data_IF_049097362826
#
_entry.id   IF_049097362826
#
_cell.length_a   1.000
_cell.length_b   1.000
_cell.length_c   1.000
_cell.angle_alpha   90.00
_cell.angle_beta   90.00
_cell.angle_gamma   90.00
#
_symmetry.space_group_name_H-M   'P 1'
#
loop_
_entity.id
_entity.type
_entity.pdbx_description
1 polymer ?
#
# COMPACT_ATOMS: atom_id res chain seq x y z
N UNK A 1 -22.39 -9.19 -6.76
CA UNK A 1 -21.08 -9.49 -6.16
C UNK A 1 -19.73 -8.56 -6.13
N UNK A 2 -19.65 -7.84 -7.86
CA UNK A 2 -18.66 -7.03 -7.90
C UNK A 2 -18.61 -5.69 -7.17
N UNK A 3 -19.86 -5.12 -7.08
CA UNK A 3 -19.90 -3.77 -6.27
C UNK A 3 -19.18 -3.97 -4.78
N UNK A 4 -19.62 -4.78 -4.31
CA UNK A 4 -18.99 -4.98 -2.66
C UNK A 4 -17.58 -5.11 -2.78
N UNK A 5 -17.43 -6.16 -3.55
CA UNK A 5 -16.02 -6.26 -3.42
C UNK A 5 -15.25 -5.47 -3.67
N UNK A 6 -15.63 -3.99 -4.68
CA UNK A 6 -14.83 -3.27 -4.98
C UNK A 6 -14.31 -2.47 -3.92
N UNK A 7 -16.05 -1.83 -3.12
CA UNK A 7 -15.81 -1.53 -2.37
C UNK A 7 -14.99 -1.42 -0.98
N UNK A 8 -15.69 -2.59 -0.61
CA UNK A 8 -14.31 -3.73 0.07
C UNK A 8 -12.80 -2.99 -0.69
N UNK A 9 -12.29 -3.66 -1.13
CA UNK A 9 -11.26 -3.38 -1.59
C UNK A 9 -10.61 -1.29 -1.38
N UNK A 10 -11.53 -0.76 -1.79
CA UNK A 10 -11.50 1.05 -1.40
C UNK A 10 -11.16 0.74 -0.26
N UNK A 11 -12.11 0.24 0.75
CA UNK A 11 -12.18 0.38 2.41
C UNK A 11 -10.68 0.02 2.68
N UNK A 12 -9.96 -1.19 2.12
CA UNK A 12 -9.22 -2.15 2.27
C UNK A 12 -7.67 -0.69 1.74
N UNK A 13 -7.49 -0.28 0.99
CA UNK A 13 -6.95 0.63 0.32
C UNK A 13 -6.71 1.83 1.08
N UNK A 14 -7.67 2.02 1.55
CA UNK A 14 -8.00 3.30 2.24
C UNK A 14 -7.29 2.94 4.05
N UNK A 15 -7.41 2.28 4.53
CA UNK A 15 -7.31 1.62 5.76
C UNK A 15 -6.14 1.79 6.19
N UNK A 16 -5.21 0.47 4.92
CA UNK A 16 -3.95 0.65 4.80
C UNK A 16 -2.93 2.41 4.42
N UNK A 17 -3.63 2.62 3.43
CA UNK A 17 -2.85 3.55 3.37
C UNK A 17 -3.30 4.79 4.86
N UNK A 18 -4.25 5.55 5.13
CA UNK A 18 -3.91 5.45 6.33
C UNK A 18 -3.49 4.86 7.56
N UNK A 19 -3.47 3.80 7.81
CA UNK A 19 -2.21 3.32 8.80
C UNK A 19 -0.74 3.22 8.68
N UNK A 20 -0.31 3.08 6.66
CA UNK A 20 0.55 3.26 6.15
C UNK A 20 0.99 4.86 7.05
N UNK A 21 0.53 5.55 7.07
CA UNK A 21 0.45 6.93 6.75
C UNK A 21 0.69 7.62 8.50
N UNK A 22 0.10 6.81 9.65
CA UNK A 22 0.34 6.91 10.74
C UNK A 22 1.71 6.17 11.30
N UNK A 23 1.68 5.34 10.77
CA UNK A 23 3.40 4.72 11.05
C UNK A 23 4.33 5.06 10.94
N UNK A 24 4.32 6.08 9.34
CA UNK A 24 5.38 6.46 9.20
C UNK A 24 5.65 7.94 9.23
N UNK A 25 4.20 8.67 10.10
CA UNK A 25 4.32 9.41 10.47
C UNK A 25 4.92 9.35 12.28
N UNK A 26 4.56 8.49 12.46
CA UNK A 26 5.31 7.83 13.90
C UNK A 26 7.26 7.74 13.99
N UNK A 27 7.19 6.98 12.96
CA UNK A 27 8.68 6.54 12.66
C UNK A 27 9.33 8.19 12.29
N UNK A 28 8.77 9.21 11.81
CA UNK A 28 9.18 10.92 11.34
C UNK A 28 9.10 11.13 12.78
N UNK A 29 8.37 11.36 13.96
CA UNK A 29 8.22 11.90 15.03
C UNK A 29 9.64 11.40 15.96
N UNK A 30 9.61 9.73 16.00
CA UNK A 30 10.43 9.08 16.62
C UNK A 30 11.82 9.08 16.18
N UNK A 31 12.21 9.64 15.91
CA UNK A 31 13.68 9.71 14.60
C UNK A 31 13.93 11.35 14.51
N UNK A 32 15.68 11.61 14.23
CA UNK A 32 15.94 12.94 14.01
C UNK A 32 15.45 13.43 12.90
N UNK A 33 15.72 15.01 12.83
CA UNK A 33 15.23 15.00 11.88
C UNK A 33 15.82 15.18 10.21
N UNK A 34 16.79 14.67 10.42
CA UNK A 34 17.90 14.53 9.18
C UNK A 34 17.13 13.37 8.49
N UNK A 35 16.34 12.14 9.07
CA UNK A 35 16.08 10.85 8.29
C UNK A 35 14.18 11.53 7.59
N UNK A 36 13.69 12.77 7.40
CA UNK A 36 12.64 12.88 6.81
C UNK A 36 12.74 12.80 5.20
N UNK A 37 13.84 13.30 4.71
CA UNK A 37 14.11 12.92 3.33
C UNK A 37 14.21 12.26 2.74
N UNK A 38 14.62 11.20 3.96
CA UNK A 38 14.32 9.21 3.35
C UNK A 38 13.31 9.02 3.65
N UNK A 39 12.04 9.45 4.54
CA UNK A 39 11.32 8.52 4.32
C UNK A 39 9.87 9.25 3.79
N UNK A 40 10.67 10.50 2.39
CA UNK A 40 9.60 11.15 1.57
C UNK A 40 9.19 10.18 0.38
N UNK A 41 9.98 9.62 -0.23
CA UNK A 41 9.13 8.11 -1.42
C UNK A 41 8.58 7.27 -0.63
N UNK A 42 8.15 7.15 1.03
CA UNK A 42 7.35 6.51 1.63
C UNK A 42 6.19 7.02 1.80
N UNK A 43 5.98 8.10 1.80
CA UNK A 43 4.77 8.89 2.24
C UNK A 43 4.32 9.46 1.10
N UNK A 44 5.15 9.59 -0.23
CA UNK A 44 4.44 9.80 -1.42
C UNK A 44 3.84 8.53 -1.94
N UNK A 45 4.64 6.98 -1.63
CA UNK A 45 3.78 6.36 -2.12
C UNK A 45 2.59 5.89 -1.50
N UNK A 46 2.42 6.23 -0.17
CA UNK A 46 1.23 5.86 0.75
C UNK A 46 -0.01 6.93 0.44
N UNK A 47 0.20 8.12 -0.05
CA UNK A 47 -0.63 9.42 -0.27
C UNK A 47 -1.23 8.91 -1.38
N UNK A 48 -0.13 8.10 -2.77
CA UNK A 48 -0.88 8.09 -4.04
C UNK A 48 -1.94 6.90 -3.80
N UNK A 49 -0.79 5.34 -2.53
CA UNK A 49 -2.32 4.56 -2.30
C UNK A 49 -3.45 5.34 -1.81
N UNK A 50 -3.40 6.24 -0.90
CA UNK A 50 -5.01 6.85 -0.92
C UNK A 50 -6.12 7.62 -2.03
N UNK A 51 -5.04 7.90 -2.83
CA UNK A 51 -5.75 8.86 -3.79
C UNK A 51 -6.06 7.76 -4.99
N UNK A 52 -5.18 6.60 -5.15
CA UNK A 52 -6.34 5.16 -5.95
C UNK A 52 -6.86 4.42 -5.22
N UNK A 53 -7.10 4.70 -3.79
CA UNK A 53 -7.98 4.00 -3.32
C UNK A 53 -9.26 4.77 -3.40
N UNK A 54 -9.59 6.50 -3.15
CA UNK A 54 -10.59 6.91 -3.52
C UNK A 54 -11.13 7.26 -4.57
N UNK A 55 -9.89 7.48 -5.59
CA UNK A 55 -10.43 6.91 -6.92
C UNK A 55 -11.50 5.39 -7.75
N UNK A 56 -10.88 4.68 -6.52
CA UNK A 56 -12.22 3.70 -6.82
C UNK A 56 -13.28 3.61 -6.02
N UNK A 57 -13.61 4.32 -5.06
CA UNK A 57 -14.51 5.32 -4.61
C UNK A 57 -15.69 6.03 -5.66
N UNK A 58 -14.64 6.81 -6.47
CA UNK A 58 -15.59 7.49 -7.43
C UNK A 58 -16.33 6.66 -8.20
N UNK A 59 -15.43 5.85 -8.26
CA UNK A 59 -15.96 5.07 -9.71
C UNK A 59 -15.12 5.56 -11.13
N UNK A 60 -13.98 5.83 -10.80
CA UNK A 60 -12.88 6.57 -11.60
C UNK A 60 -11.84 6.39 -11.90
N UNK A 61 -11.42 4.35 -11.69
CA UNK A 61 -10.08 4.17 -11.58
C UNK A 61 -9.15 4.20 -12.23
N UNK A 62 -7.98 4.78 -12.30
CA UNK A 62 -6.88 5.13 -12.90
C UNK A 62 -6.09 4.43 -13.89
N UNK A 63 -6.11 3.02 -12.99
CA UNK A 63 -4.57 2.26 -13.77
C UNK A 63 -4.51 0.85 -12.93
N UNK A 64 -4.84 -0.29 -13.57
CA UNK A 64 -4.92 -1.21 -12.86
C UNK A 64 -3.65 -1.83 -12.15
N UNK A 65 -2.41 -1.60 -13.47
CA UNK A 65 -1.10 -1.86 -12.64
C UNK A 65 -0.71 -0.90 -12.22
N UNK A 66 -0.88 0.02 -11.75
CA UNK A 66 -0.43 1.07 -10.93
C UNK A 66 -0.83 1.00 -9.18
N UNK A 67 -2.00 0.37 -9.40
CA UNK A 67 -2.17 0.19 -8.03
C UNK A 67 -1.42 -0.68 -7.58
N UNK A 68 -1.24 -1.98 -8.27
CA UNK A 68 -0.08 -3.01 -7.60
C UNK A 68 0.67 -2.76 -7.68
N UNK A 69 1.53 -2.06 -8.24
CA UNK A 69 2.68 -1.53 -8.20
C UNK A 69 3.14 -0.93 -7.33
N UNK A 70 2.16 0.43 -6.78
CA UNK A 70 2.25 1.13 -5.47
C UNK A 70 2.16 0.07 -4.41
N UNK A 71 1.12 -1.09 -4.22
CA UNK A 71 1.03 -1.68 -3.02
C UNK A 71 2.61 -2.67 -2.93
N UNK A 72 3.00 -2.99 -3.79
CA UNK A 72 4.60 -3.82 -3.84
C UNK A 72 5.57 -2.51 -3.28
N UNK A 73 5.90 -1.69 -4.25
CA UNK A 73 6.61 -0.69 -3.29
C UNK A 73 6.52 -0.61 -2.53
N UNK A 74 5.24 0.20 -1.50
CA UNK A 74 4.76 0.10 -0.41
C UNK A 74 5.24 -0.86 0.46
N UNK A 75 5.36 -2.24 0.25
CA UNK A 75 5.60 -3.00 1.15
C UNK A 75 7.20 -3.36 1.20
N UNK A 76 8.08 -2.80 0.29
CA UNK A 76 9.47 -2.61 -0.14
C UNK A 76 10.08 -1.29 0.50
N UNK A 77 9.60 -0.40 0.67
CA UNK A 77 9.89 0.86 0.90
C UNK A 77 9.87 0.19 2.87
N UNK A 78 8.66 -0.31 3.28
CA UNK A 78 8.16 -0.25 4.62
C UNK A 78 9.50 -1.23 5.18
N UNK A 79 10.10 -2.27 4.81
CA UNK A 79 10.80 -3.20 4.57
C UNK A 79 12.46 -2.67 4.71
N UNK A 80 12.48 -1.70 4.26
CA UNK A 80 13.72 -1.41 3.54
C UNK A 80 14.48 -0.27 4.77
N UNK A 81 13.03 0.96 5.11
CA UNK A 81 13.35 1.31 6.20
C UNK A 81 12.66 1.13 7.59
N UNK A 82 11.77 0.13 7.95
CA UNK A 82 11.68 -0.56 9.30
C UNK A 82 12.72 -1.29 9.76
N UNK A 83 12.95 -2.42 8.39
CA UNK A 83 13.63 -3.52 8.83
C UNK A 83 14.62 -3.27 9.90
N UNK A 84 15.85 -2.12 9.20
CA UNK A 84 17.10 -1.68 9.93
C UNK A 84 16.83 -1.10 11.38
N UNK A 85 15.11 -1.06 11.74
CA UNK A 85 15.09 -0.48 12.93
C UNK A 85 14.92 -1.40 14.26
N UNK A 86 14.34 -2.44 13.52
CA UNK A 86 14.09 -3.17 14.42
C UNK A 86 15.10 -4.52 14.58
N UNK A 87 15.75 -4.09 14.44
CA UNK A 87 17.51 -5.37 15.29
C UNK A 87 18.07 -6.18 14.07
N UNK A 88 19.06 -7.58 15.28
CA UNK A 88 19.12 -8.29 13.70
C UNK A 88 18.40 -8.69 12.72
N UNK A 89 16.94 -9.32 13.32
CA UNK A 89 17.12 -10.12 12.59
C UNK A 89 15.61 -9.44 11.70
N UNK A 90 15.37 -7.72 11.70
CA UNK A 90 14.38 -6.82 11.49
C UNK A 90 13.89 -7.12 10.10
N UNK A 91 14.63 -7.13 9.12
CA UNK A 91 14.54 -7.19 7.91
C UNK A 91 13.37 -8.42 7.49
N UNK A 92 13.49 -9.48 7.92
CA UNK A 92 12.65 -10.66 7.94
C UNK A 92 11.81 -10.67 8.52
N UNK A 93 11.19 -10.03 9.71
CA UNK A 93 10.39 -9.54 10.45
C UNK A 93 9.21 -8.96 10.19
N UNK A 94 10.19 -7.29 9.09
CA UNK A 94 9.07 -6.50 8.35
C UNK A 94 8.98 -7.25 6.84
N UNK A 95 9.49 -8.21 6.50
CA UNK A 95 9.12 -8.35 5.36
C UNK A 95 8.33 -9.44 4.97
N UNK A 96 8.40 -10.29 6.12
CA UNK A 96 6.88 -10.87 6.19
C UNK A 96 5.27 -10.70 6.51
N UNK A 97 5.81 -9.33 7.42
CA UNK A 97 4.75 -8.52 7.66
C UNK A 97 3.93 -7.86 6.72
N UNK A 98 5.12 -7.48 5.21
CA UNK A 98 4.89 -6.58 4.19
C UNK A 98 4.13 -7.83 3.36
N UNK A 99 4.73 -8.41 3.18
CA UNK A 99 4.03 -9.61 2.38
C UNK A 99 2.79 -10.41 3.24
N UNK A 100 2.62 -10.60 4.34
CA UNK A 100 0.94 -11.13 4.99
C UNK A 100 0.14 -9.85 3.94
N UNK A 101 0.32 -8.62 3.89
CA UNK A 101 -0.62 -7.41 2.99
C UNK A 101 -0.60 -7.38 1.88
N UNK A 102 0.69 -7.23 1.28
CA UNK A 102 0.74 -7.12 -0.25
C UNK A 102 0.88 -8.29 -0.94
N UNK A 103 0.97 -9.34 -0.40
CA UNK A 103 0.45 -10.84 -1.25
C UNK A 103 -1.19 -11.18 -1.47
N UNK A 104 -1.83 -11.36 -0.27
CA UNK A 104 -3.43 -11.34 -0.37
C UNK A 104 -4.13 -9.59 -1.38
N UNK A 105 -3.56 -8.61 -1.33
CA UNK A 105 -3.90 -7.66 -1.92
C UNK A 105 -3.65 -7.64 -3.28
N UNK A 106 -2.58 -8.07 -3.62
CA UNK A 106 -2.23 -8.58 -5.24
C UNK A 106 -3.16 -9.53 -5.79
N UNK A 107 -3.15 -10.40 -5.21
CA UNK A 107 -4.54 -11.78 -5.40
C UNK A 107 -5.63 -11.15 -5.88
N UNK A 108 -6.08 -10.53 -4.86
CA UNK A 108 -7.79 -9.96 -4.91
C UNK A 108 -7.51 -8.97 -6.62
N UNK A 109 -6.39 -8.18 -6.81
CA UNK A 109 -6.35 -7.42 -7.81
C UNK A 109 -6.60 -8.44 -9.03
N UNK A 110 -5.41 -9.96 -8.77
CA UNK A 110 -6.23 -10.56 -10.21
C UNK A 110 -7.44 -11.21 -10.39
N UNK A 111 -8.51 -11.10 -9.52
CA UNK A 111 -9.82 -11.85 -9.26
C UNK A 111 -10.42 -10.80 -10.67
N UNK A 112 -10.95 -12.22 -11.30
CA UNK A 112 -11.60 -11.88 -12.69
C UNK A 112 -12.11 -10.35 -12.15
N UNK A 113 -13.61 -9.80 -11.26
CA UNK A 113 -14.39 -9.35 -11.02
C UNK A 113 -13.78 -7.93 -11.27
N UNK A 114 -12.11 -7.58 -10.16
CA UNK A 114 -11.14 -6.17 -10.55
C UNK A 114 -10.97 -6.32 -11.77
N UNK A 115 -10.30 -7.42 -12.50
CA UNK A 115 -9.71 -6.95 -13.61
C UNK A 115 -10.83 -6.18 -14.66
N UNK A 116 -11.90 -6.77 -14.51
CA UNK A 116 -13.08 -6.26 -15.89
C UNK A 116 -13.41 -4.95 -15.29
N UNK A 117 -13.50 -4.45 -14.06
CA UNK A 117 -13.49 -3.27 -13.57
C UNK A 117 -12.98 -2.28 -13.96
N UNK A 118 -11.55 -2.24 -14.07
CA UNK A 118 -10.58 -1.67 -14.83
C UNK A 118 -10.16 -2.02 -16.56
N UNK A 119 -10.79 -2.37 -17.05
CA UNK A 119 -11.02 -2.79 -18.75
C UNK A 119 -10.17 -3.99 -18.98
N UNK A 120 -9.04 -4.68 -17.76
CA UNK A 120 -8.06 -5.68 -18.35
C UNK A 120 -8.46 -6.49 -18.69
N UNK A 121 -9.70 -7.19 -18.56
CA UNK A 121 -9.98 -8.71 -18.69
C UNK A 121 -11.83 -8.27 -19.88
N UNK A 122 -11.72 -8.42 -20.72
CA UNK A 122 -13.36 -9.07 -20.99
C UNK A 122 -13.46 -10.60 -20.65
#
# INVERSE_FOLDING_TARGET
MTRGLLLLLAVVEMALGIAGLVGATGLLVSHNAGMVLIFWPLFAAIGLLLVAGAAIFVRRPWSYYLHIAIIILIGMLVTVYIGPLMGPNGWIDVLIRAAIVVVPMTLLFLLPPVRSYFGVSR
#
